data_IF_351504470414
#
_entry.id   IF_351504470414
#
_cell.length_a   1.000
_cell.length_b   1.000
_cell.length_c   1.000
_cell.angle_alpha   90.00
_cell.angle_beta   90.00
_cell.angle_gamma   90.00
#
_symmetry.space_group_name_H-M   'P 1'
#
loop_
_entity.id
_entity.type
_entity.pdbx_description
1 polymer ?
#
# COMPACT_ATOMS: atom_id res chain seq x y z
N UNK A 1 -32.84 -25.02 55.38
CA UNK A 1 -31.69 -24.37 55.14
C UNK A 1 -30.88 -24.74 53.89
N UNK A 2 -31.31 -25.89 53.52
CA UNK A 2 -30.43 -26.66 52.21
C UNK A 2 -30.80 -25.90 50.74
N UNK A 3 -32.00 -25.46 50.22
CA UNK A 3 -32.65 -25.09 49.05
C UNK A 3 -31.80 -23.67 48.88
N UNK A 4 -31.71 -23.13 49.65
CA UNK A 4 -30.77 -21.53 49.50
C UNK A 4 -29.00 -22.02 49.17
N UNK A 5 -28.71 -23.18 49.66
CA UNK A 5 -26.99 -23.34 49.82
C UNK A 5 -27.02 -24.00 48.05
N UNK A 6 -28.11 -24.61 47.86
CA UNK A 6 -28.14 -25.20 46.53
C UNK A 6 -28.60 -23.93 45.08
N UNK A 7 -29.46 -23.33 45.53
CA UNK A 7 -29.36 -21.97 44.24
C UNK A 7 -28.04 -21.43 44.05
N UNK A 8 -27.49 -20.84 45.02
CA UNK A 8 -26.27 -20.62 45.25
C UNK A 8 -25.35 -20.89 44.44
N UNK A 9 -25.29 -22.52 44.77
CA UNK A 9 -24.15 -23.41 43.87
C UNK A 9 -24.34 -23.38 42.87
N UNK A 10 -25.98 -23.72 41.85
CA UNK A 10 -26.37 -23.82 40.92
C UNK A 10 -25.99 -22.25 40.14
N UNK A 11 -26.15 -21.07 40.34
CA UNK A 11 -26.12 -20.11 40.02
C UNK A 11 -24.92 -19.75 39.75
N UNK A 12 -23.96 -19.93 40.60
CA UNK A 12 -22.11 -19.84 40.91
C UNK A 12 -21.70 -20.54 39.49
N UNK A 13 -22.49 -21.86 39.51
CA UNK A 13 -22.15 -22.52 38.24
C UNK A 13 -22.37 -22.13 36.81
N UNK A 14 -23.65 -21.74 37.08
CA UNK A 14 -23.97 -20.51 35.47
C UNK A 14 -23.51 -19.34 34.90
N UNK A 15 -22.84 -18.87 36.23
CA UNK A 15 -21.76 -17.58 36.23
C UNK A 15 -20.29 -18.16 35.56
N UNK A 16 -19.58 -19.40 36.40
CA UNK A 16 -18.47 -19.84 35.51
C UNK A 16 -18.78 -20.38 34.12
N UNK A 17 -19.89 -20.38 33.80
CA UNK A 17 -20.20 -21.11 32.48
C UNK A 17 -20.42 -19.88 31.34
N UNK A 18 -20.93 -19.28 31.52
CA UNK A 18 -21.21 -17.52 31.14
C UNK A 18 -19.75 -17.04 31.22
N UNK A 19 -18.88 -17.08 31.72
CA UNK A 19 -17.15 -16.06 31.99
C UNK A 19 -16.78 -17.04 31.00
N UNK A 20 -16.46 -18.22 31.06
CA UNK A 20 -15.92 -19.49 30.24
C UNK A 20 -16.36 -18.83 28.50
N UNK A 21 -17.20 -18.84 28.26
CA UNK A 21 -18.05 -18.47 26.99
C UNK A 21 -17.49 -17.50 26.61
N UNK A 22 -16.96 -16.02 27.49
CA UNK A 22 -16.74 -14.85 27.22
C UNK A 22 -15.60 -14.82 27.05
N UNK A 23 -14.57 -15.83 27.77
CA UNK A 23 -13.29 -15.89 27.18
C UNK A 23 -12.77 -16.26 26.24
N UNK A 24 -13.76 -17.11 25.76
CA UNK A 24 -13.17 -17.79 24.38
C UNK A 24 -13.65 -17.03 23.22
N UNK A 25 -14.69 -16.02 23.22
CA UNK A 25 -15.17 -15.11 22.28
C UNK A 25 -13.70 -14.25 22.27
N UNK A 26 -13.38 -13.84 23.34
CA UNK A 26 -12.10 -12.99 22.80
C UNK A 26 -11.19 -13.15 22.34
N UNK A 27 -10.62 -14.71 23.17
CA UNK A 27 -9.26 -15.72 22.51
C UNK A 27 -9.62 -15.27 20.61
N UNK A 28 -11.16 -15.86 20.07
CA UNK A 28 -11.37 -16.11 18.56
C UNK A 28 -11.28 -14.60 18.19
N UNK A 29 -11.96 -13.36 18.55
CA UNK A 29 -11.31 -12.29 18.52
C UNK A 29 -10.02 -11.67 18.24
N UNK A 30 -9.22 -11.79 19.43
CA UNK A 30 -7.82 -11.77 19.35
C UNK A 30 -6.95 -12.52 18.20
N UNK A 31 -7.28 -13.53 17.72
CA UNK A 31 -7.05 -14.41 16.71
C UNK A 31 -7.36 -14.09 15.20
N UNK A 32 -8.08 -13.78 15.26
CA UNK A 32 -8.79 -12.82 14.38
C UNK A 32 -8.22 -11.15 13.62
N UNK A 33 -7.91 -10.95 14.73
CA UNK A 33 -6.99 -9.42 14.99
C UNK A 33 -5.64 -9.91 14.11
N UNK A 34 -5.17 -11.34 14.78
CA UNK A 34 -3.86 -11.32 14.46
C UNK A 34 -3.57 -11.83 12.80
N UNK A 35 -4.46 -12.68 12.56
CA UNK A 35 -4.86 -13.21 11.34
C UNK A 35 -4.60 -12.10 10.58
N UNK A 36 -5.62 -10.98 10.27
CA UNK A 36 -6.03 -10.08 9.40
C UNK A 36 -4.90 -8.95 9.64
N UNK A 37 -3.43 -8.55 10.41
CA UNK A 37 -2.53 -8.26 10.74
C UNK A 37 -1.26 -8.46 10.16
N UNK A 38 -1.43 -10.30 10.08
CA UNK A 38 -0.65 -10.63 9.52
C UNK A 38 -0.48 -10.79 8.17
N UNK A 39 -1.87 -10.81 7.45
CA UNK A 39 -2.50 -10.99 6.30
C UNK A 39 -1.92 -9.15 5.39
N UNK A 40 -2.45 -8.16 6.51
CA UNK A 40 -1.80 -6.71 5.53
C UNK A 40 -0.38 -6.64 5.48
N UNK A 41 0.70 -7.64 6.38
CA UNK A 41 1.95 -7.20 6.71
C UNK A 41 2.51 -7.82 5.33
N UNK A 42 1.36 -9.15 4.74
CA UNK A 42 1.96 -10.12 2.97
C UNK A 42 2.11 -9.28 2.42
N UNK A 43 0.55 -8.34 2.24
CA UNK A 43 0.79 -7.41 0.73
C UNK A 43 1.54 -6.53 0.77
N UNK A 44 1.42 -5.70 2.02
CA UNK A 44 2.31 -4.12 1.84
C UNK A 44 3.59 -4.60 1.24
N UNK A 45 4.54 -5.52 1.23
CA UNK A 45 6.02 -6.49 1.10
C UNK A 45 5.99 -6.66 -0.31
N UNK A 46 5.07 -6.81 -1.14
CA UNK A 46 5.55 -7.31 -2.34
C UNK A 46 5.98 -5.45 -3.41
N UNK A 47 7.02 -5.71 -3.52
CA UNK A 47 7.62 -5.10 -4.59
C UNK A 47 6.94 -4.85 -5.64
N UNK A 48 6.01 -3.95 -6.20
CA UNK A 48 5.31 -3.81 -6.98
C UNK A 48 6.82 -3.60 -8.33
N UNK A 49 7.11 -4.11 -9.20
CA UNK A 49 7.87 -3.69 -10.32
C UNK A 49 6.85 -3.10 -11.36
N UNK A 50 7.02 -1.75 -11.72
CA UNK A 50 6.52 -1.19 -12.45
C UNK A 50 6.55 -1.72 -13.92
N UNK A 51 5.55 -2.06 -14.42
CA UNK A 51 5.20 -2.72 -15.52
C UNK A 51 5.79 -1.20 -16.87
N UNK A 52 6.14 -1.80 -18.00
CA UNK A 52 6.20 -0.92 -19.41
C UNK A 52 5.21 -0.32 -19.44
N UNK A 53 4.37 0.16 -18.93
CA UNK A 53 3.16 1.17 -19.79
C UNK A 53 3.75 2.30 -18.48
N UNK A 54 4.11 1.83 -17.16
CA UNK A 54 4.35 2.67 -16.07
C UNK A 54 5.31 3.41 -16.41
N UNK A 55 6.33 3.04 -16.46
CA UNK A 55 7.71 3.58 -16.96
C UNK A 55 7.92 4.45 -18.29
N UNK A 56 6.99 4.13 -19.32
CA UNK A 56 7.04 4.70 -20.29
C UNK A 56 5.97 6.13 -20.02
N UNK A 57 5.45 5.24 -19.38
CA UNK A 57 4.52 7.05 -18.88
C UNK A 57 5.47 8.23 -17.89
N UNK A 58 6.52 7.55 -17.73
CA UNK A 58 6.94 8.37 -15.99
C UNK A 58 8.46 8.60 -17.37
N UNK A 59 8.80 8.45 -18.32
CA UNK A 59 9.77 9.11 -19.31
C UNK A 59 9.45 9.97 -19.90
N UNK A 60 8.12 9.97 -20.63
CA UNK A 60 7.16 10.49 -21.39
C UNK A 60 6.58 12.59 -20.46
N UNK A 61 6.77 12.12 -19.48
CA UNK A 61 6.70 13.06 -18.45
C UNK A 61 8.00 14.01 -18.41
N UNK A 62 9.14 13.01 -18.52
CA UNK A 62 10.58 14.06 -18.44
C UNK A 62 10.47 15.18 -19.50
N UNK A 63 10.17 14.46 -20.79
CA UNK A 63 10.31 15.18 -21.84
C UNK A 63 9.72 16.80 -22.18
N UNK A 64 8.76 17.19 -20.86
CA UNK A 64 9.02 18.45 -20.91
C UNK A 64 9.67 19.62 -20.07
N UNK A 65 9.85 20.51 -20.05
CA UNK A 65 10.60 21.51 -19.58
C UNK A 65 9.70 21.82 -18.30
N UNK A 66 10.55 22.52 -16.91
CA UNK A 66 9.54 22.88 -15.76
C UNK A 66 8.40 24.00 -16.26
N UNK A 67 7.31 23.87 -15.64
CA UNK A 67 6.60 25.24 -16.32
C UNK A 67 6.90 26.56 -15.70
N UNK A 68 6.30 27.51 -16.49
CA UNK A 68 6.49 29.05 -16.23
C UNK A 68 6.69 29.15 -14.70
N UNK A 69 5.41 28.98 -14.08
CA UNK A 69 4.89 29.65 -12.57
C UNK A 69 6.27 28.83 -11.52
N UNK A 70 6.78 27.79 -11.87
CA UNK A 70 7.76 27.42 -11.39
C UNK A 70 8.88 28.60 -10.83
N UNK A 71 9.19 28.33 -12.17
CA UNK A 71 10.31 29.64 -12.25
C UNK A 71 9.42 31.03 -11.10
N UNK A 72 8.90 31.55 -11.32
CA UNK A 72 7.94 32.79 -11.03
C UNK A 72 8.36 32.22 -9.01
N UNK A 73 7.57 31.27 -8.36
CA UNK A 73 8.40 30.84 -7.44
C UNK A 73 8.76 30.35 -6.65
N UNK A 74 10.57 30.16 -7.86
CA UNK A 74 11.78 29.87 -7.19
C UNK A 74 12.38 31.16 -7.59
N UNK A 75 12.29 31.92 -8.14
CA UNK A 75 13.43 33.15 -8.35
C UNK A 75 12.48 34.44 -8.17
N UNK A 76 11.22 34.69 -8.30
CA UNK A 76 10.69 35.43 -8.02
C UNK A 76 9.95 36.35 -9.47
N UNK A 77 8.93 37.31 -9.20
CA UNK A 77 8.73 37.92 -10.46
C UNK A 77 9.92 39.00 -11.30
N UNK A 78 9.86 38.44 -12.73
CA UNK A 78 10.55 39.81 -13.12
C UNK A 78 11.73 39.36 -13.69
N UNK A 79 12.35 38.34 -13.32
CA UNK A 79 13.65 37.44 -13.39
C UNK A 79 13.31 36.22 -14.92
N UNK A 80 14.22 36.95 -16.09
CA UNK A 80 14.05 36.44 -17.30
C UNK A 80 14.96 35.16 -17.82
N UNK A 81 14.56 34.17 -16.09
CA UNK A 81 15.47 32.93 -16.53
C UNK A 81 14.42 31.94 -17.36
N UNK A 82 14.82 31.05 -18.27
CA UNK A 82 14.49 29.80 -18.53
C UNK A 82 14.31 28.98 -17.93
N UNK A 83 13.55 28.25 -18.48
CA UNK A 83 12.79 27.17 -16.97
C UNK A 83 14.17 25.63 -17.36
N UNK A 84 15.13 26.03 -18.16
CA UNK A 84 16.04 24.77 -18.40
C UNK A 84 17.19 25.14 -17.19
N UNK A 85 17.05 26.30 -16.30
CA UNK A 85 18.13 26.69 -15.22
C UNK A 85 17.26 25.56 -13.86
N UNK A 86 15.79 24.99 -14.04
CA UNK A 86 15.37 24.15 -13.13
C UNK A 86 15.34 22.84 -13.66
N UNK A 87 15.31 22.72 -14.74
CA UNK A 87 14.91 21.39 -15.13
C UNK A 87 15.97 20.77 -15.42
N UNK A 88 16.18 19.77 -14.16
CA UNK A 88 17.26 18.77 -13.97
C UNK A 88 17.94 17.52 -14.74
N UNK A 89 16.54 17.19 -15.34
CA UNK A 89 16.63 15.89 -16.36
C UNK A 89 15.57 16.37 -17.24
N UNK A 90 15.78 16.27 -18.30
CA UNK A 90 15.10 16.54 -19.78
C UNK A 90 15.72 14.99 -20.64
N UNK A 91 14.47 14.36 -21.33
CA UNK A 91 14.96 13.40 -21.64
C UNK A 91 14.80 13.59 -23.48
N UNK A 92 15.53 13.31 -24.24
CA UNK A 92 15.17 13.25 -25.93
C UNK A 92 15.66 11.99 -25.87
N UNK A 93 14.63 11.17 -26.76
CA UNK A 93 14.15 10.12 -27.14
C UNK A 93 15.68 9.48 -28.58
N UNK A 94 16.41 10.76 -29.11
CA UNK A 94 17.56 10.50 -30.24
C UNK A 94 19.10 9.65 -29.38
N UNK A 95 19.10 10.36 -28.34
CA UNK A 95 20.21 10.16 -27.40
C UNK A 95 20.32 9.28 -26.34
N UNK A 96 19.22 9.09 -25.25
CA UNK A 96 18.83 8.48 -24.49
C UNK A 96 18.16 7.29 -24.92
N UNK A 97 18.37 5.65 -24.94
CA UNK A 97 16.98 4.72 -25.48
C UNK A 97 17.11 4.54 -23.84
N UNK A 98 15.97 4.00 -23.73
CA UNK A 98 15.22 3.39 -22.49
C UNK A 98 15.52 2.01 -22.42
N UNK A 99 16.47 0.99 -21.53
CA UNK A 99 16.31 -0.12 -21.53
C UNK A 99 15.24 -0.42 -20.69
N UNK A 100 14.64 -0.50 -21.41
CA UNK A 100 12.86 -1.81 -20.69
C UNK A 100 13.01 -2.69 -21.37
N UNK A 101 12.89 -3.63 -20.48
CA UNK A 101 13.32 -5.32 -20.63
C UNK A 101 12.08 -5.42 -21.61
N UNK A 102 11.75 -5.71 -22.80
CA UNK A 102 9.94 -7.00 -23.14
C UNK A 102 9.93 -7.68 -21.87
N UNK A 103 7.99 -7.61 -22.10
CA UNK A 103 7.24 -8.65 -21.08
C UNK A 103 7.41 -9.80 -22.12
N UNK A 104 7.84 -11.06 -20.76
CA UNK A 104 8.19 -12.52 -21.39
C UNK A 104 7.10 -12.40 -21.98
N UNK A 105 6.01 -12.65 -22.77
CA UNK A 105 4.97 -12.93 -23.60
C UNK A 105 4.83 -14.45 -23.46
N UNK A 106 3.66 -15.07 -22.91
CA UNK A 106 3.93 -16.53 -23.44
C UNK A 106 3.29 -16.91 -24.62
N UNK A 107 3.60 -18.25 -25.73
CA UNK A 107 3.22 -17.89 -26.79
C UNK A 107 1.61 -18.34 -26.57
N UNK A 108 0.64 -18.13 -27.62
CA UNK A 108 -0.33 -18.28 -27.57
C UNK A 108 -1.18 -19.21 -28.53
N UNK A 109 0.02 -20.47 -28.95
CA UNK A 109 -0.57 -21.07 -29.90
C UNK A 109 0.00 -22.45 -29.61
N UNK A 110 0.37 -22.83 -28.56
CA UNK A 110 0.59 -23.98 -28.07
C UNK A 110 -0.25 -24.46 -27.51
N UNK A 111 -1.95 -25.91 -28.21
CA UNK A 111 -2.92 -25.89 -28.08
C UNK A 111 -2.37 -26.95 -26.93
#
# INVERSE_FOLDING_TARGET
MTEKKEKIKSKSKEIKKTEGKIKNSEIKVRRIKKLFKKQKRKISFKRVVPGKKEKLSKQGRRTKWAPVWVILKKFGPGKRIHPSAITRYKRSWRHGKLNIRPKKMRPLHYG
#
